data_IF_024517171574
#
_entry.id   IF_024517171574
#
_cell.length_a   1.000
_cell.length_b   1.000
_cell.length_c   1.000
_cell.angle_alpha   90.00
_cell.angle_beta   90.00
_cell.angle_gamma   90.00
#
_symmetry.space_group_name_H-M   'P 1'
#
loop_
_entity.id
_entity.type
_entity.pdbx_description
1 polymer ?
#
# COMPACT_ATOMS: atom_id res chain seq x y z
N UNK A 1 15.43 -16.42 9.89
CA UNK A 1 17.22 -15.32 10.02
C UNK A 1 16.63 -13.97 9.00
N UNK A 2 16.92 -12.51 9.50
CA UNK A 2 16.33 -11.86 8.17
C UNK A 2 17.32 -11.18 7.23
N UNK A 3 16.52 -10.82 6.20
CA UNK A 3 17.22 -11.24 4.90
C UNK A 3 17.31 -9.78 4.29
N UNK A 4 18.56 -8.95 4.16
CA UNK A 4 18.99 -7.52 4.06
C UNK A 4 19.79 -7.76 2.84
N UNK A 5 19.69 -6.82 1.89
CA UNK A 5 20.35 -6.24 0.67
C UNK A 5 21.18 -5.00 1.09
N UNK A 6 20.84 -4.54 2.52
CA UNK A 6 22.38 -3.70 2.91
C UNK A 6 23.33 -3.42 2.49
N UNK A 7 24.52 -3.40 1.95
CA UNK A 7 25.56 -2.98 1.69
C UNK A 7 26.69 -1.80 1.29
N UNK A 8 28.00 -1.42 1.60
CA UNK A 8 28.46 -0.62 1.52
C UNK A 8 28.88 0.14 0.00
N UNK A 9 27.77 0.18 0.18
CA UNK A 9 27.54 1.10 -2.20
C UNK A 9 27.50 2.18 -2.23
N UNK A 10 27.08 2.60 -3.43
CA UNK A 10 26.48 4.25 -2.79
C UNK A 10 24.99 4.39 -2.13
N UNK A 11 24.18 3.48 -2.02
CA UNK A 11 22.56 3.79 -1.67
C UNK A 11 23.17 3.25 -0.07
N UNK A 12 24.22 2.85 0.33
CA UNK A 12 24.28 2.36 1.62
C UNK A 12 22.94 2.45 2.48
N UNK A 13 22.52 3.36 3.64
CA UNK A 13 21.24 3.20 4.33
C UNK A 13 20.23 4.33 4.21
N UNK A 14 21.05 5.33 3.04
CA UNK A 14 19.85 6.56 2.88
C UNK A 14 18.70 6.04 2.64
N UNK A 15 17.88 7.11 2.95
CA UNK A 15 16.38 7.68 2.92
C UNK A 15 16.60 7.56 0.68
N UNK A 16 15.06 7.87 0.38
CA UNK A 16 15.14 8.68 -1.07
C UNK A 16 15.13 10.16 -1.24
N UNK A 17 15.11 10.91 -0.09
CA UNK A 17 15.53 12.28 -0.15
C UNK A 17 17.19 12.38 -0.56
N UNK A 18 17.79 11.53 0.84
CA UNK A 18 19.23 12.11 0.82
C UNK A 18 19.88 11.37 -0.57
N UNK A 19 19.23 10.20 -1.06
CA UNK A 19 19.96 9.96 -1.99
C UNK A 19 19.83 10.79 -3.35
N UNK A 20 18.24 11.37 -3.44
CA UNK A 20 18.49 12.20 -5.17
C UNK A 20 19.14 13.58 -4.40
N UNK A 21 19.47 14.37 -2.69
CA UNK A 21 20.75 15.24 -3.10
C UNK A 21 22.10 14.64 -3.60
N UNK A 22 22.54 13.24 -2.77
CA UNK A 22 23.80 13.12 -3.27
C UNK A 22 24.19 12.99 -4.70
N UNK A 23 22.92 12.43 -5.45
CA UNK A 23 23.07 12.88 -6.79
C UNK A 23 23.05 14.02 -7.46
N UNK A 24 22.20 15.03 -6.53
CA UNK A 24 22.23 16.24 -7.47
C UNK A 24 23.45 17.28 -7.01
N UNK A 25 24.13 16.93 -5.45
CA UNK A 25 25.60 17.10 -5.26
C UNK A 25 26.92 16.94 -6.22
N UNK A 26 26.79 15.45 -6.82
CA UNK A 26 27.36 15.06 -7.21
C UNK A 26 28.15 13.97 -6.53
N UNK A 27 27.86 13.75 -5.14
CA UNK A 27 28.92 12.72 -4.57
C UNK A 27 28.71 11.07 -5.66
N UNK A 28 27.16 11.03 -6.52
CA UNK A 28 27.25 9.54 -6.76
C UNK A 28 26.41 9.53 -8.08
N UNK A 29 26.62 9.12 -9.29
CA UNK A 29 26.07 9.46 -10.24
C UNK A 29 24.64 8.47 -10.12
N UNK A 30 23.22 8.92 -11.32
CA UNK A 30 21.89 8.09 -10.88
C UNK A 30 22.54 6.76 -11.43
N UNK A 31 23.34 6.71 -12.15
CA UNK A 31 24.17 5.62 -13.12
C UNK A 31 24.42 4.24 -11.72
N UNK A 32 25.12 4.93 -10.82
CA UNK A 32 25.41 3.91 -9.85
C UNK A 32 24.52 3.97 -8.97
N UNK A 33 23.61 4.77 -8.40
CA UNK A 33 22.70 4.31 -7.54
C UNK A 33 21.44 3.00 -8.08
N UNK A 34 21.29 3.02 -9.72
CA UNK A 34 20.05 2.72 -10.07
C UNK A 34 21.04 1.32 -10.32
N UNK A 35 22.52 1.20 -10.36
CA UNK A 35 23.02 -0.27 -10.67
C UNK A 35 23.56 -0.98 -9.16
N UNK A 36 23.71 -0.14 -8.39
CA UNK A 36 23.32 -0.38 -7.13
C UNK A 36 22.55 -1.16 -6.57
N UNK A 37 20.75 -0.87 -6.63
CA UNK A 37 19.90 -1.12 -6.14
C UNK A 37 19.51 -2.61 -7.18
N UNK A 38 19.67 -2.15 -8.66
CA UNK A 38 20.08 -4.07 -9.10
C UNK A 38 20.63 -5.18 -8.66
N UNK A 39 22.03 -4.45 -8.18
CA UNK A 39 22.65 -5.60 -7.69
C UNK A 39 22.44 -6.21 -6.46
N UNK A 40 21.57 -5.45 -5.29
CA UNK A 40 20.94 -5.40 -4.06
C UNK A 40 19.77 -6.07 -4.07
N UNK A 41 18.81 -6.00 -5.06
CA UNK A 41 17.58 -7.02 -5.85
C UNK A 41 17.98 -8.28 -6.17
N UNK A 42 18.92 -8.69 -7.50
CA UNK A 42 19.85 -9.84 -7.64
C UNK A 42 20.03 -10.55 -6.35
N UNK A 43 20.69 -9.98 -5.08
CA UNK A 43 21.02 -10.98 -4.10
C UNK A 43 20.15 -11.00 -3.24
N UNK A 44 18.89 -10.42 -2.94
CA UNK A 44 18.08 -10.93 -2.16
C UNK A 44 16.85 -11.48 -2.83
N UNK A 45 16.52 -11.25 -3.47
CA UNK A 45 14.86 -11.40 -4.71
C UNK A 45 14.76 -12.94 -4.66
N UNK A 46 15.85 -13.90 -5.12
CA UNK A 46 15.65 -15.33 -4.75
C UNK A 46 15.70 -15.61 -3.81
N UNK A 47 15.28 -15.28 -3.15
CA UNK A 47 14.61 -15.34 -1.55
C UNK A 47 13.29 -14.83 -1.24
N UNK A 48 13.14 -13.50 -1.66
CA UNK A 48 12.22 -12.83 -1.28
C UNK A 48 10.97 -13.05 -2.23
N UNK A 49 11.47 -13.58 -3.62
CA UNK A 49 10.53 -13.44 -4.71
C UNK A 49 9.50 -12.03 -4.66
N UNK A 50 10.13 -10.61 -4.45
CA UNK A 50 9.45 -9.73 -4.23
C UNK A 50 8.93 -8.91 -5.80
N UNK A 51 9.97 -9.21 -7.12
CA UNK A 51 9.76 -8.65 -8.24
C UNK A 51 9.24 -10.25 -9.40
N UNK A 52 8.88 -9.50 -9.98
CA UNK A 52 7.87 -10.36 -11.30
C UNK A 52 7.98 -9.36 -12.48
N UNK A 53 8.76 -8.45 -12.97
CA UNK A 53 9.53 -7.98 -14.26
C UNK A 53 9.98 -6.88 -13.77
N UNK A 54 11.65 -7.31 -14.41
CA UNK A 54 12.35 -6.62 -15.02
C UNK A 54 12.33 -5.47 -15.87
N UNK A 55 13.36 -4.39 -15.79
CA UNK A 55 13.36 -3.14 -16.48
C UNK A 55 14.25 -2.49 -16.61
N UNK A 56 15.99 -3.01 -16.23
CA UNK A 56 17.21 -3.27 -15.58
C UNK A 56 18.25 -2.32 -16.59
N UNK A 57 18.12 -2.73 -18.11
CA UNK A 57 18.63 -1.89 -19.45
C UNK A 57 17.47 -0.32 -19.59
N UNK A 58 16.32 -0.58 -19.46
CA UNK A 58 15.89 0.88 -19.57
C UNK A 58 16.53 1.77 -18.42
N UNK A 59 16.18 1.15 -16.96
CA UNK A 59 16.17 2.01 -16.32
C UNK A 59 17.85 2.88 -16.13
N UNK A 60 18.87 2.27 -16.48
CA UNK A 60 19.97 2.05 -16.54
C UNK A 60 20.48 3.51 -17.76
N UNK A 61 19.69 3.27 -18.65
CA UNK A 61 19.67 3.96 -20.12
C UNK A 61 19.12 5.75 -19.80
N UNK A 62 18.20 5.71 -18.63
CA UNK A 62 17.36 6.63 -18.15
C UNK A 62 18.51 7.26 -17.44
N UNK A 63 18.93 6.81 -16.21
CA UNK A 63 20.10 7.39 -15.25
C UNK A 63 20.94 7.59 -16.01
N UNK A 64 21.78 7.15 -16.78
CA UNK A 64 22.53 7.67 -17.76
C UNK A 64 22.47 9.01 -18.56
N UNK A 65 21.52 9.28 -19.22
CA UNK A 65 20.85 9.74 -19.49
C UNK A 65 20.57 11.50 -18.80
N UNK A 66 20.22 11.46 -17.53
CA UNK A 66 20.06 12.26 -16.49
C UNK A 66 21.85 13.30 -16.26
N UNK A 67 21.34 15.01 -16.40
CA UNK A 67 22.57 15.76 -16.19
C UNK A 67 22.96 14.95 -14.76
N UNK A 68 24.61 15.58 -14.67
CA UNK A 68 24.87 15.52 -13.80
C UNK A 68 24.39 15.96 -11.75
N UNK A 69 23.74 17.00 -12.22
CA UNK A 69 23.22 17.81 -11.40
C UNK A 69 22.00 17.62 -11.57
N UNK A 70 21.64 16.54 -11.51
CA UNK A 70 19.93 16.25 -11.66
C UNK A 70 19.14 17.04 -12.80
N UNK A 71 17.66 16.51 -12.60
CA UNK A 71 16.53 17.31 -13.26
C UNK A 71 16.23 18.03 -12.20
N UNK A 72 16.46 18.72 -11.38
CA UNK A 72 15.88 19.61 -10.02
C UNK A 72 14.73 18.86 -9.42
N UNK A 73 14.13 17.64 -9.88
CA UNK A 73 13.53 17.19 -9.01
C UNK A 73 13.70 16.38 -7.87
N UNK A 74 12.91 16.12 -6.82
CA UNK A 74 13.38 15.36 -5.20
C UNK A 74 14.15 14.05 -5.15
N UNK A 75 13.80 13.76 -6.57
CA UNK A 75 13.68 12.36 -6.19
C UNK A 75 14.01 11.91 -7.45
N UNK A 76 15.00 12.64 -8.59
CA UNK A 76 15.89 12.55 -9.49
C UNK A 76 16.98 11.58 -9.52
N UNK A 77 16.89 10.81 -10.49
CA UNK A 77 17.67 9.38 -10.37
C UNK A 77 17.43 8.30 -9.52
N UNK A 78 16.67 8.73 -8.50
CA UNK A 78 16.51 7.98 -7.14
C UNK A 78 15.65 5.90 -7.64
N UNK A 79 16.32 5.07 -7.39
CA UNK A 79 15.66 3.92 -8.19
C UNK A 79 14.66 3.31 -7.22
N UNK A 80 13.60 2.65 -8.16
CA UNK A 80 12.34 2.79 -7.44
C UNK A 80 12.07 1.12 -7.96
N UNK A 81 10.53 0.73 -7.75
CA UNK A 81 9.70 -0.11 -7.80
C UNK A 81 8.43 0.27 -8.44
N UNK A 82 7.45 0.00 -9.67
CA UNK A 82 6.07 0.02 -9.57
C UNK A 82 5.40 -1.45 -9.47
N UNK A 83 4.12 -1.15 -8.57
CA UNK A 83 3.39 -2.95 -8.19
C UNK A 83 2.60 -2.89 -9.65
N UNK A 84 2.44 -4.21 -10.03
CA UNK A 84 2.46 -4.80 -10.98
C UNK A 84 0.87 -4.81 -11.18
N UNK A 85 0.26 -3.94 -10.53
CA UNK A 85 -1.55 -3.37 -11.24
C UNK A 85 -1.22 -2.37 -11.28
N UNK A 86 -0.08 -1.50 -12.14
CA UNK A 86 0.04 -0.07 -13.03
C UNK A 86 0.76 -0.50 -14.35
N UNK A 87 -0.05 0.18 -15.14
CA UNK A 87 0.50 0.45 -16.05
C UNK A 87 2.10 1.13 -16.72
N UNK A 88 3.06 0.66 -17.17
CA UNK A 88 4.36 0.64 -17.71
C UNK A 88 4.94 0.89 -18.72
N UNK A 89 4.67 1.64 -19.56
CA UNK A 89 5.32 1.46 -20.97
C UNK A 89 6.91 0.26 -21.55
N UNK A 90 6.02 -0.43 -22.19
CA UNK A 90 6.95 -1.55 -22.38
C UNK A 90 7.32 -2.71 -21.66
N UNK A 91 6.35 -2.56 -20.46
CA UNK A 91 6.43 -3.96 -19.46
C UNK A 91 4.70 -4.52 -19.52
N UNK A 92 4.37 -5.42 -19.59
CA UNK A 92 3.09 -6.41 -19.39
C UNK A 92 2.92 -6.07 -17.79
N UNK A 93 1.26 -5.55 -17.38
CA UNK A 93 0.27 -5.71 -16.36
C UNK A 93 -0.01 -6.63 -16.21
N UNK A 94 0.14 -8.11 -15.46
CA UNK A 94 0.08 -8.74 -15.15
C UNK A 94 -1.08 -9.12 -13.84
N UNK A 95 -1.00 -8.07 -13.00
CA UNK A 95 -2.39 -7.79 -12.04
C UNK A 95 -2.04 -9.19 -10.78
N UNK A 96 -0.91 -9.84 -10.60
CA UNK A 96 -0.81 -11.09 -10.15
C UNK A 96 -1.53 -12.60 -10.13
N UNK A 97 -2.09 -12.14 -11.54
CA UNK A 97 -2.74 -12.95 -12.40
C UNK A 97 -2.14 -13.50 -13.25
N UNK A 98 -2.63 -15.34 -13.64
CA UNK A 98 -2.27 -15.91 -14.74
C UNK A 98 -3.05 -15.81 -16.17
N UNK A 99 -4.63 -15.22 -15.77
CA UNK A 99 -5.26 -15.12 -16.60
C UNK A 99 -5.16 -13.87 -17.45
N UNK A 100 -4.34 -12.63 -17.24
CA UNK A 100 -3.98 -12.02 -17.76
C UNK A 100 -2.98 -11.77 -19.03
N UNK A 101 -3.24 -10.78 -19.95
CA UNK A 101 -1.98 -10.87 -21.07
C UNK A 101 -0.85 -10.88 -20.84
N UNK A 102 0.34 -11.29 -21.18
CA UNK A 102 1.65 -10.93 -21.20
C UNK A 102 2.44 -9.80 -22.08
N UNK A 103 1.47 -9.38 -23.03
CA UNK A 103 2.01 -8.08 -24.18
C UNK A 103 2.49 -6.90 -23.23
N UNK A 104 3.22 -6.62 -23.70
CA UNK A 104 3.69 -5.18 -22.45
C UNK A 104 2.69 -3.86 -23.69
N UNK A 105 2.69 -3.11 -22.32
CA UNK A 105 1.36 -1.74 -22.02
C UNK A 105 2.15 -0.81 -23.31
N UNK A 106 1.33 -0.33 -24.43
CA UNK A 106 1.80 1.09 -25.20
C UNK A 106 2.29 1.85 -24.26
N UNK A 107 1.81 2.53 -23.31
CA UNK A 107 2.04 3.62 -22.22
C UNK A 107 1.92 3.29 -20.98
N UNK A 108 2.40 4.55 -20.51
CA UNK A 108 2.38 4.96 -19.15
C UNK A 108 1.10 5.27 -18.60
N UNK A 109 0.69 4.43 -17.83
CA UNK A 109 -0.62 4.99 -16.56
C UNK A 109 -0.59 6.42 -16.15
N UNK A 110 -1.71 6.66 -15.74
CA UNK A 110 -1.70 8.00 -15.17
C UNK A 110 -1.21 8.38 -14.07
N UNK A 111 -1.24 7.18 -13.16
CA UNK A 111 -0.42 7.37 -12.03
C UNK A 111 1.32 7.31 -12.24
N UNK A 112 1.34 6.41 -12.84
CA UNK A 112 3.42 6.18 -13.73
C UNK A 112 3.47 7.27 -14.04
N UNK A 113 2.92 8.00 -15.00
CA UNK A 113 3.88 9.59 -15.69
C UNK A 113 3.84 10.29 -14.66
N UNK A 114 2.97 10.56 -13.59
CA UNK A 114 2.97 11.32 -11.90
C UNK A 114 4.36 10.92 -11.69
N UNK A 115 4.04 9.66 -11.22
CA UNK A 115 5.19 9.12 -10.21
C UNK A 115 6.60 9.14 -10.75
N UNK A 116 6.71 9.66 -12.05
CA UNK A 116 8.38 9.10 -12.78
C UNK A 116 8.48 10.91 -12.73
N UNK A 117 7.37 11.71 -12.71
CA UNK A 117 7.80 13.59 -12.99
C UNK A 117 8.07 13.21 -11.61
N UNK A 118 8.00 12.66 -10.30
CA UNK A 118 9.21 12.82 -9.51
C UNK A 118 10.67 13.28 -9.10
N UNK A 119 11.27 12.18 -10.53
CA UNK A 119 12.43 11.61 -10.60
C UNK A 119 12.56 10.45 -10.45
N UNK A 120 11.80 9.59 -9.81
CA UNK A 120 12.17 7.89 -9.61
C UNK A 120 12.28 7.11 -10.97
N UNK A 121 13.38 6.55 -11.20
CA UNK A 121 13.12 5.34 -11.86
C UNK A 121 12.95 3.97 -11.43
N UNK A 122 11.65 3.52 -12.22
CA UNK A 122 11.13 2.52 -11.91
C UNK A 122 12.36 1.14 -12.40
N UNK A 123 13.17 0.49 -11.63
CA UNK A 123 14.13 -1.03 -11.79
C UNK A 123 13.24 -2.14 -12.74
N UNK A 124 11.72 -2.09 -11.89
CA UNK A 124 11.02 -3.19 -12.59
C UNK A 124 9.64 -2.97 -11.97
N UNK A 125 9.00 -4.08 -11.77
CA UNK A 125 7.68 -4.53 -11.16
C UNK A 125 7.37 -5.32 -9.98
N UNK A 126 6.66 -4.80 -9.00
CA UNK A 126 7.06 -5.37 -7.79
C UNK A 126 5.47 -6.47 -7.66
N UNK A 127 5.65 -7.62 -7.25
CA UNK A 127 4.44 -8.99 -6.66
C UNK A 127 3.46 -8.24 -6.12
N UNK A 128 2.23 -8.91 -5.69
CA UNK A 128 1.18 -8.02 -5.58
C UNK A 128 0.52 -10.00 -5.92
N UNK A 129 -0.76 -10.17 -4.94
CA UNK A 129 -1.81 -11.19 -4.81
C UNK A 129 -3.12 -10.77 -6.52
N UNK A 130 -3.32 -12.02 -6.68
CA UNK A 130 -4.68 -11.95 -7.63
C UNK A 130 -5.41 -10.68 -7.96
N UNK A 131 -5.28 -9.61 -8.58
CA UNK A 131 -5.67 -8.50 -8.59
C UNK A 131 -5.75 -7.63 -7.36
N UNK A 132 -4.79 -7.91 -6.52
CA UNK A 132 -4.75 -7.19 -5.13
C UNK A 132 -5.92 -7.72 -3.92
N UNK A 133 -6.63 -8.60 -4.28
CA UNK A 133 -7.89 -9.43 -3.49
C UNK A 133 -7.78 -10.18 -2.18
N UNK A 134 -6.56 -10.15 -1.62
CA UNK A 134 -6.60 -10.34 -0.45
C UNK A 134 -5.62 -9.38 0.12
N UNK A 135 -5.22 -9.95 1.69
CA UNK A 135 -4.49 -8.97 2.89
C UNK A 135 -2.50 -9.88 2.94
N UNK A 136 -2.56 -11.11 1.65
CA UNK A 136 -1.00 -11.59 1.65
C UNK A 136 -0.71 -11.27 0.24
N UNK A 137 0.36 -11.64 -0.21
CA UNK A 137 1.54 -11.73 -1.16
C UNK A 137 1.52 -13.08 -1.60
N UNK A 138 0.27 -14.14 -1.75
CA UNK A 138 0.89 -15.31 -2.05
C UNK A 138 0.21 -15.64 -3.50
N UNK A 139 0.35 -15.80 -4.18
CA UNK A 139 -0.36 -15.93 -5.49
C UNK A 139 -0.58 -17.08 -6.25
N UNK A 140 -1.49 -17.91 -6.24
CA UNK A 140 -0.48 -19.86 -6.93
C UNK A 140 -0.06 -19.85 -8.09
N UNK A 141 -0.10 -18.31 -9.29
CA UNK A 141 0.81 -18.53 -10.30
C UNK A 141 2.44 -18.24 -10.09
N UNK A 142 2.84 -18.02 -9.12
CA UNK A 142 4.26 -17.18 -8.64
C UNK A 142 4.57 -17.89 -7.14
N UNK A 143 6.01 -18.23 -7.22
CA UNK A 143 6.38 -18.17 -5.21
C UNK A 143 5.69 -16.95 -4.41
N UNK A 144 5.31 -16.99 -3.35
CA UNK A 144 5.20 -16.66 -2.45
C UNK A 144 6.05 -15.55 -2.08
N UNK A 145 5.59 -13.92 -1.80
CA UNK A 145 6.57 -13.23 -1.49
C UNK A 145 6.99 -13.23 0.39
N UNK A 146 8.21 -13.32 0.39
CA UNK A 146 8.48 -13.16 1.61
C UNK A 146 8.98 -12.40 2.44
N UNK A 147 8.49 -11.92 3.91
CA UNK A 147 8.51 -11.18 4.90
C UNK A 147 10.34 -11.10 4.82
N UNK A 148 10.94 -9.90 4.83
CA UNK A 148 12.63 -9.94 5.02
C UNK A 148 12.71 -9.98 6.50
N UNK A 149 11.70 -9.95 7.50
CA UNK A 149 12.89 -9.79 8.71
C UNK A 149 12.10 -10.88 9.46
N UNK A 150 11.21 -12.30 8.81
CA UNK A 150 11.32 -13.34 8.63
C UNK A 150 10.87 -14.45 7.15
N UNK A 151 11.56 -14.61 6.55
CA UNK A 151 10.80 -15.43 5.61
C UNK A 151 9.75 -16.60 5.95
N UNK A 152 9.29 -16.89 6.87
CA UNK A 152 8.56 -17.88 7.03
C UNK A 152 6.90 -17.07 6.86
N UNK A 153 7.14 -15.76 7.35
CA UNK A 153 5.92 -15.56 7.45
C UNK A 153 5.64 -13.94 6.32
N UNK A 154 4.19 -13.56 5.92
CA UNK A 154 4.00 -12.82 4.92
C UNK A 154 4.42 -11.36 5.00
N UNK A 155 4.86 -10.70 4.39
CA UNK A 155 4.62 -9.41 4.08
C UNK A 155 3.41 -8.71 3.83
N UNK A 156 2.39 -9.30 4.44
CA UNK A 156 1.01 -8.48 4.10
C UNK A 156 1.18 -8.11 2.46
N UNK A 157 -0.32 -7.99 2.43
CA UNK A 157 -0.84 -7.33 0.83
C UNK A 157 -1.63 -6.33 0.89
N UNK A 158 -1.99 -5.56 -0.25
CA UNK A 158 -1.50 -6.85 -1.73
C UNK A 158 -0.71 -5.76 -2.78
N UNK A 159 -0.03 -4.97 -1.51
CA UNK A 159 1.29 -4.26 -2.21
C UNK A 159 2.86 -5.03 -1.20
N UNK A 160 2.31 -6.40 -1.33
CA UNK A 160 3.99 -7.28 -0.75
C UNK A 160 5.29 -6.66 -0.89
N UNK A 161 5.14 -7.28 -2.62
CA UNK A 161 6.47 -7.18 -3.64
C UNK A 161 7.22 -5.82 -2.93
N UNK A 162 6.44 -4.96 -3.65
CA UNK A 162 7.22 -3.54 -3.06
C UNK A 162 7.48 -3.27 -1.37
N UNK A 163 6.96 -3.81 -0.37
CA UNK A 163 7.07 -3.79 1.49
C UNK A 163 8.58 -4.42 1.31
N UNK A 164 8.12 -5.91 0.63
CA UNK A 164 9.53 -6.66 1.18
C UNK A 164 10.81 -5.94 0.37
N UNK A 165 10.85 -5.59 -0.65
CA UNK A 165 12.14 -4.96 -1.35
C UNK A 165 12.42 -3.93 -1.03
N UNK A 166 11.14 -2.52 -0.30
CA UNK A 166 11.63 -1.43 0.41
C UNK A 166 12.13 -1.82 1.66
N UNK A 167 11.59 -2.64 2.78
CA UNK A 167 12.21 -3.30 3.79
C UNK A 167 13.68 -3.97 3.74
N UNK A 168 13.53 -4.41 2.57
CA UNK A 168 15.16 -5.34 3.03
C UNK A 168 16.49 -4.01 2.32
N UNK A 169 15.93 -3.28 1.87
CA UNK A 169 16.94 -1.96 1.74
C UNK A 169 17.34 -2.16 0.17
N UNK A 170 16.36 -2.63 -1.31
CA UNK A 170 16.81 -3.07 -2.65
C UNK A 170 16.75 -1.29 -3.09
N UNK A 171 15.47 -1.19 -2.64
CA UNK A 171 14.98 0.69 -2.93
C UNK A 171 14.33 0.78 -2.05
N UNK A 172 14.91 2.31 -1.36
CA UNK A 172 14.17 3.59 -0.37
C UNK A 172 12.98 3.92 -0.47
N UNK A 173 12.08 3.65 -1.97
CA UNK A 173 10.60 3.87 -1.63
C UNK A 173 10.16 2.94 -2.84
N UNK A 174 8.91 2.55 -2.90
CA UNK A 174 8.45 2.11 -3.97
C UNK A 174 6.65 2.30 -4.03
N UNK A 175 6.16 1.75 -5.17
CA UNK A 175 4.88 2.03 -5.18
C UNK A 175 3.93 1.29 -4.62
N UNK A 176 3.08 1.67 -4.31
CA UNK A 176 1.84 1.12 -3.22
C UNK A 176 0.53 1.24 -3.92
N UNK A 177 -0.35 0.72 -3.54
CA UNK A 177 -2.12 1.31 -3.67
C UNK A 177 -2.66 0.26 -2.55
N UNK A 178 -4.07 1.11 -2.28
CA UNK A 178 -4.73 1.23 -1.19
C UNK A 178 -6.33 0.86 -1.96
N UNK A 179 -7.07 -0.57 -1.49
CA UNK A 179 -8.18 -0.26 -1.74
C UNK A 179 -8.97 -0.87 -0.65
N UNK A 180 -8.51 -1.28 0.14
CA UNK A 180 -9.03 -1.60 1.80
C UNK A 180 -7.92 -2.28 2.92
N UNK A 181 -6.48 -1.72 2.27
CA UNK A 181 -5.38 -1.87 3.51
C UNK A 181 -3.89 -1.97 3.15
N UNK A 182 -4.13 -1.93 1.42
CA UNK A 182 -3.15 -2.79 0.16
C UNK A 182 -1.68 -1.61 0.52
N UNK A 183 -1.70 -0.35 1.36
CA UNK A 183 -0.57 0.17 1.65
C UNK A 183 -0.15 -0.01 2.67
N UNK A 184 -1.25 0.00 3.94
CA UNK A 184 -0.97 -0.05 5.23
C UNK A 184 -0.28 -1.04 6.10
N UNK A 185 -1.31 -2.24 5.32
CA UNK A 185 -0.84 -3.77 6.12
C UNK A 185 0.64 -4.15 5.28
N UNK A 186 1.02 -4.04 4.16
CA UNK A 186 2.39 -4.52 3.93
C UNK A 186 3.57 -3.34 4.75
N UNK A 187 2.80 -2.36 4.96
CA UNK A 187 3.77 -1.27 5.60
C UNK A 187 4.14 -2.05 7.21
N UNK A 188 2.77 -2.20 7.64
CA UNK A 188 3.11 -2.86 8.81
C UNK A 188 3.41 -4.09 9.26
N UNK A 189 3.24 -4.94 8.37
CA UNK A 189 3.96 -6.65 8.18
C UNK A 189 5.37 -6.13 8.06
N UNK A 190 6.28 -5.18 6.98
CA UNK A 190 7.37 -5.09 6.74
C UNK A 190 8.14 -3.88 7.49
N UNK A 191 7.69 -3.11 8.89
CA UNK A 191 7.97 -2.19 9.38
C UNK A 191 8.36 -0.64 8.32
N UNK A 192 7.53 -0.48 8.18
CA UNK A 192 7.63 0.65 6.79
C UNK A 192 6.60 1.56 7.45
N UNK A 193 6.76 2.39 6.57
CA UNK A 193 5.75 4.23 6.69
C UNK A 193 5.54 3.70 5.57
N UNK A 194 3.76 4.03 5.33
CA UNK A 194 2.82 3.73 4.66
C UNK A 194 1.48 4.58 4.85
N UNK A 195 1.40 5.12 3.96
CA UNK A 195 0.41 6.56 3.57
C UNK A 195 -0.58 6.10 2.75
N UNK A 196 -1.88 5.99 3.06
CA UNK A 196 -2.86 6.19 2.32
C UNK A 196 -3.35 7.51 2.01
N UNK A 197 -3.31 8.44 1.21
CA UNK A 197 -3.93 9.62 1.15
C UNK A 197 -5.69 9.89 0.92
N UNK A 198 -5.81 10.87 1.39
CA UNK A 198 -7.52 11.12 0.87
C UNK A 198 -7.57 11.06 -0.55
N UNK A 199 -8.81 10.59 -0.89
CA UNK A 199 -9.58 9.71 -2.04
C UNK A 199 -8.96 11.23 -3.22
N UNK A 200 -8.61 10.49 -4.10
CA UNK A 200 -8.73 11.46 -5.49
C UNK A 200 -7.25 12.29 -5.00
N UNK A 201 -6.44 12.45 -4.30
CA UNK A 201 -5.01 12.91 -4.25
C UNK A 201 -3.80 12.52 -5.15
N UNK A 202 -4.04 10.97 -5.74
CA UNK A 202 -3.32 10.94 -6.83
C UNK A 202 -4.51 10.29 -7.95
N UNK A 203 -3.69 10.73 -9.02
CA UNK A 203 -4.43 9.70 -10.09
C UNK A 203 -4.02 8.32 -10.19
N UNK A 204 -6.03 7.62 -10.21
CA UNK A 204 -5.91 6.35 -10.22
C UNK A 204 -6.56 5.71 -11.28
N UNK A 205 -6.43 4.26 -11.32
CA UNK A 205 -6.60 3.94 -12.65
C UNK A 205 -8.26 4.90 -13.11
N UNK A 206 -8.33 4.84 -14.51
CA UNK A 206 -9.50 5.45 -15.00
C UNK A 206 -11.00 4.43 -14.89
N UNK A 207 -10.86 3.02 -14.37
CA UNK A 207 -12.04 2.37 -13.74
C UNK A 207 -12.22 2.60 -12.18
N UNK A 208 -11.99 3.52 -11.79
CA UNK A 208 -12.08 3.69 -10.36
C UNK A 208 -13.31 5.03 -10.47
N UNK A 209 -12.89 5.91 -11.25
CA UNK A 209 -13.87 7.10 -11.22
C UNK A 209 -15.35 6.48 -12.04
N UNK A 210 -15.35 5.38 -12.34
CA UNK A 210 -17.02 4.58 -12.40
C UNK A 210 -17.13 4.01 -11.56
N UNK A 211 -16.29 3.61 -10.34
CA UNK A 211 -16.89 2.73 -9.22
C UNK A 211 -17.88 3.94 -8.40
N UNK A 212 -19.10 3.24 -7.67
CA UNK A 212 -20.04 3.77 -7.04
C UNK A 212 -19.71 4.75 -5.84
N UNK A 213 -18.58 3.66 -5.53
CA UNK A 213 -17.55 4.77 -4.38
C UNK A 213 -16.06 4.07 -4.63
N UNK A 214 -15.34 5.17 -5.08
CA UNK A 214 -13.84 4.82 -5.24
C UNK A 214 -12.94 4.70 -4.21
N UNK A 215 -12.86 3.35 -3.81
CA UNK A 215 -12.42 2.97 -2.65
C UNK A 215 -10.15 2.77 -2.45
N UNK A 216 -10.48 3.44 -4.12
CA UNK A 216 -8.93 3.33 -4.39
C UNK A 216 -8.08 4.66 -4.04
N UNK A 217 -6.74 4.49 -3.39
CA UNK A 217 -5.89 5.92 -3.48
C UNK A 217 -4.34 4.39 -4.02
N UNK A 218 -3.66 5.70 -4.86
CA UNK A 218 -1.62 5.91 -4.74
C UNK A 218 -1.19 6.27 -4.01
N UNK A 219 -0.11 5.59 -4.11
CA UNK A 219 0.84 5.87 -2.98
C UNK A 219 1.99 5.21 -2.86
N UNK A 220 2.81 5.32 -1.88
CA UNK A 220 3.96 5.00 -1.91
C UNK A 220 3.99 4.23 -0.51
N UNK A 221 4.99 3.25 -0.15
CA UNK A 221 5.84 2.84 0.83
C UNK A 221 7.52 3.15 1.08
N UNK A 222 7.63 3.22 2.23
CA UNK A 222 9.04 3.61 2.53
C UNK A 222 9.92 3.69 3.60
N UNK A 223 10.89 3.90 3.64
CA UNK A 223 11.60 3.71 5.10
C UNK A 223 11.67 5.12 5.99
N UNK A 224 11.51 6.15 5.35
CA UNK A 224 11.36 7.26 6.39
C UNK A 224 9.39 8.41 6.01
N UNK A 225 9.45 8.96 6.59
CA UNK A 225 8.01 9.65 6.99
C UNK A 225 8.72 10.97 6.17
N UNK A 226 10.02 11.33 6.30
CA UNK A 226 10.62 12.30 5.27
C UNK A 226 10.19 12.00 3.53
N UNK A 227 10.37 10.83 3.41
CA UNK A 227 10.36 10.27 1.62
C UNK A 227 8.77 10.55 1.64
N UNK A 228 8.07 9.95 2.18
CA UNK A 228 5.96 10.08 2.29
C UNK A 228 6.04 11.59 1.98
N UNK A 229 6.35 12.68 2.70
CA UNK A 229 6.16 13.59 2.77
C UNK A 229 6.49 14.27 1.56
N UNK A 230 7.80 14.30 1.16
CA UNK A 230 8.52 14.52 -0.33
C UNK A 230 8.02 14.20 -1.35
N UNK A 231 7.41 12.59 -1.34
CA UNK A 231 6.67 12.24 -2.39
C UNK A 231 5.91 13.26 -2.95
N UNK A 232 5.12 13.41 -1.91
CA UNK A 232 3.37 14.05 -1.81
C UNK A 232 3.50 15.26 -2.62
N UNK A 233 4.32 15.97 -1.48
CA UNK A 233 4.69 17.16 -2.28
C UNK A 233 5.07 17.60 -3.73
N UNK A 234 6.11 16.55 -4.16
CA UNK A 234 6.43 16.47 -5.33
C UNK A 234 5.50 15.56 -6.77
N UNK A 235 5.35 14.82 -6.04
CA UNK A 235 4.06 14.14 -7.20
C UNK A 235 2.67 15.48 -7.07
N UNK A 236 2.31 16.21 -6.57
CA UNK A 236 1.51 17.20 -6.34
C UNK A 236 1.38 18.21 -7.04
N UNK A 237 3.17 18.75 -7.27
CA UNK A 237 3.05 19.88 -8.69
C UNK A 237 3.09 19.25 -10.24
N UNK A 238 2.91 17.49 -10.03
CA UNK A 238 1.77 17.29 -11.52
C UNK A 238 0.57 16.87 -11.53
N UNK A 239 0.39 16.55 -10.30
CA UNK A 239 -1.13 16.10 -10.12
C UNK A 239 -2.18 16.79 -9.01
N UNK A 240 -2.55 18.32 -9.02
CA UNK A 240 -3.45 18.85 -7.91
C UNK A 240 -4.43 18.73 -7.92
N UNK A 241 -5.10 18.13 -7.78
CA UNK A 241 -7.02 18.32 -8.11
C UNK A 241 -7.45 19.24 -7.21
N UNK A 242 -7.89 20.28 -7.99
CA UNK A 242 -8.50 21.65 -7.36
C UNK A 242 -9.74 21.45 -6.51
N UNK A 243 -10.26 20.13 -5.97
CA UNK A 243 -11.18 19.62 -5.08
C UNK A 243 -10.27 19.62 -3.78
N UNK A 244 -8.91 19.26 -3.61
CA UNK A 244 -8.07 18.92 -2.60
C UNK A 244 -7.49 20.23 -2.33
N UNK A 245 -6.95 20.56 -0.69
CA UNK A 245 -5.97 21.85 -0.52
C UNK A 245 -4.84 21.02 -0.67
N UNK A 246 -3.51 20.97 -1.14
CA UNK A 246 -2.22 20.83 -1.14
C UNK A 246 -1.70 20.27 0.09
N UNK A 247 -1.32 19.10 0.05
CA UNK A 247 0.11 18.41 0.90
C UNK A 247 0.98 19.57 1.50
N UNK A 248 1.82 19.80 0.24
CA UNK A 248 2.48 20.79 0.33
C UNK A 248 4.08 20.32 0.99
N UNK A 249 5.56 21.45 1.41
CA UNK A 249 5.90 20.91 1.60
C UNK A 249 6.07 20.44 3.62
N UNK A 250 6.15 19.30 3.81
CA UNK A 250 6.16 18.77 5.58
C UNK A 250 7.47 18.37 5.56
N UNK A 251 8.29 19.77 6.64
CA UNK A 251 9.88 19.47 7.05
C UNK A 251 10.05 19.08 8.75
N UNK A 252 8.94 19.60 9.32
CA UNK A 252 8.90 19.42 11.07
C UNK A 252 7.60 19.06 11.03
N UNK A 253 7.49 18.71 12.64
CA UNK A 253 6.80 18.41 13.36
C UNK A 253 5.34 19.82 13.59
N UNK A 254 4.33 19.66 13.60
CA UNK A 254 3.12 21.20 13.84
C UNK A 254 3.11 21.19 15.49
N UNK A 255 3.36 22.64 15.71
CA UNK A 255 3.12 23.04 17.02
C UNK A 255 1.72 22.49 18.21
N UNK A 256 0.79 22.04 17.33
CA UNK A 256 -0.54 22.16 17.75
C UNK A 256 -0.48 21.12 18.78
N UNK A 257 -1.28 20.85 19.44
CA UNK A 257 -1.89 19.96 20.43
C UNK A 257 -2.84 18.93 19.87
N UNK A 258 -3.02 17.78 20.00
CA UNK A 258 -3.75 17.43 18.88
C UNK A 258 -4.80 16.55 19.89
N UNK A 259 -6.10 16.31 19.34
CA UNK A 259 -7.07 15.51 20.27
C UNK A 259 -7.02 14.11 19.40
N UNK A 260 -6.72 12.87 20.15
CA UNK A 260 -6.35 12.00 19.84
C UNK A 260 -7.58 10.76 20.23
N UNK A 261 -8.31 10.15 19.17
CA UNK A 261 -9.24 9.19 19.90
C UNK A 261 -8.39 7.91 19.78
N UNK A 262 -8.30 7.05 20.44
CA UNK A 262 -7.95 5.30 20.81
C UNK A 262 -8.76 4.89 20.77
N UNK A 263 -8.59 3.61 19.94
CA UNK A 263 -9.82 2.48 19.76
C UNK A 263 -8.24 1.14 19.07
N UNK A 264 -8.16 0.22 20.44
CA UNK A 264 -7.89 -1.09 20.02
C UNK A 264 -8.74 -1.97 20.28
N UNK A 265 -10.17 -1.90 20.25
CA UNK A 265 -11.37 -3.16 19.81
C UNK A 265 -12.16 -2.60 18.53
N UNK A 266 -11.97 -3.92 17.93
CA UNK A 266 -13.06 -3.87 17.17
C UNK A 266 -13.75 -4.84 17.04
N UNK A 267 -15.10 -4.85 16.47
CA UNK A 267 -16.54 -6.13 16.86
C UNK A 267 -16.26 -6.93 16.17
N UNK A 268 -15.31 -6.83 15.06
CA UNK A 268 -14.70 -7.81 13.52
C UNK A 268 -13.60 -8.69 13.78
N UNK A 269 -12.89 -8.13 14.07
CA UNK A 269 -11.91 -8.37 14.61
C UNK A 269 -11.13 -9.71 15.99
N UNK A 270 -12.83 -10.06 16.93
CA UNK A 270 -12.64 -10.20 18.07
C UNK A 270 -11.68 -9.80 18.93
N UNK A 271 -10.90 -10.58 19.84
CA UNK A 271 -9.75 -9.94 20.77
C UNK A 271 -8.92 -9.64 19.73
N UNK A 272 -7.72 -8.68 19.48
CA UNK A 272 -6.47 -8.06 19.18
C UNK A 272 -5.73 -8.77 19.65
N UNK A 273 -4.71 -9.34 19.14
CA UNK A 273 -3.60 -10.03 19.64
C UNK A 273 -3.01 -8.79 20.67
N UNK A 274 -2.91 -9.53 22.06
CA UNK A 274 -2.23 -8.64 23.36
C UNK A 274 -0.67 -7.84 23.04
N UNK A 275 -0.07 -8.15 22.35
CA UNK A 275 0.83 -7.37 22.16
C UNK A 275 0.73 -5.99 20.92
N UNK A 276 -0.22 -6.50 19.65
CA UNK A 276 -0.80 -5.85 19.24
C UNK A 276 -1.41 -4.11 20.14
N UNK A 277 -2.10 -4.55 21.17
CA UNK A 277 -2.63 -4.05 21.93
C UNK A 277 -1.91 -3.05 22.79
N UNK A 278 -0.91 -3.71 23.33
CA UNK A 278 -0.08 -3.51 24.15
C UNK A 278 0.94 -2.08 23.58
N UNK A 279 0.80 -2.29 22.10
CA UNK A 279 2.09 -1.31 21.33
C UNK A 279 1.26 -0.17 21.12
N UNK A 280 -0.19 -0.12 20.73
CA UNK A 280 -1.01 0.47 20.34
C UNK A 280 -1.12 1.44 21.73
N UNK A 281 -1.17 0.75 22.99
CA UNK A 281 -1.64 1.75 24.30
C UNK A 281 -0.44 2.32 24.30
N UNK A 282 1.10 1.70 24.61
CA UNK A 282 2.34 2.40 24.64
C UNK A 282 2.78 3.35 23.23
N UNK A 283 2.09 3.93 22.34
CA UNK A 283 2.19 4.59 21.50
C UNK A 283 0.94 5.45 21.50
N UNK A 284 -0.03 5.50 22.48
CA UNK A 284 -0.85 6.36 22.64
C UNK A 284 -0.40 7.10 24.15
N UNK A 285 -0.03 6.63 25.22
CA UNK A 285 0.90 6.89 26.22
C UNK A 285 2.22 8.29 25.85
N UNK A 286 2.88 7.60 24.77
CA UNK A 286 3.65 8.32 24.25
C UNK A 286 3.27 9.83 23.44
N UNK A 287 1.94 9.77 22.40
CA UNK A 287 1.18 11.02 22.53
C UNK A 287 0.66 11.76 23.33
N UNK A 288 0.58 11.08 24.52
CA UNK A 288 0.36 12.08 25.47
C UNK A 288 0.92 12.90 26.44
N UNK A 289 2.80 11.88 26.49
CA UNK A 289 3.48 12.47 27.03
C UNK A 289 4.81 14.02 26.19
N UNK A 290 4.44 13.59 25.07
CA UNK A 290 4.15 15.11 24.27
C UNK A 290 3.15 15.98 23.72
N UNK A 291 2.27 15.68 24.91
CA UNK A 291 1.23 16.92 25.31
C UNK A 291 -0.08 16.60 24.39
N UNK A 292 -0.15 15.70 23.26
CA UNK A 292 -1.73 15.85 23.05
C UNK A 292 -2.90 15.31 23.58
N UNK A 293 -3.78 15.20 23.62
CA UNK A 293 -5.29 14.55 24.80
C UNK A 293 -5.35 13.42 23.86
N UNK A 294 -5.26 12.25 24.48
CA UNK A 294 -5.61 10.90 24.06
C UNK A 294 -7.20 10.25 24.83
N UNK A 295 -7.65 9.87 24.05
CA UNK A 295 -9.40 9.43 24.48
C UNK A 295 -9.75 7.98 23.82
N UNK A 296 -10.18 6.87 25.10
CA UNK A 296 -10.77 5.82 24.31
C UNK A 296 -11.92 6.35 23.80
N UNK A 297 -12.07 5.73 22.41
CA UNK A 297 -13.57 5.82 21.66
C UNK A 297 -13.78 4.44 20.90
N UNK A 298 -15.46 4.65 20.67
CA UNK A 298 -16.26 3.08 19.45
C UNK A 298 -15.39 4.13 18.03
N UNK A 299 -15.28 3.26 17.39
CA UNK A 299 -15.39 2.90 16.09
C UNK A 299 -16.92 2.97 15.45
N UNK A 300 -17.64 4.07 14.95
CA UNK A 300 -18.63 3.90 13.87
C UNK A 300 -19.10 2.24 12.99
N UNK A 301 -17.87 1.18 13.48
CA UNK A 301 -17.89 0.25 12.28
C UNK A 301 -18.68 -0.69 12.82
N UNK A 302 -19.71 -1.67 12.59
CA UNK A 302 -20.23 -2.93 12.69
C UNK A 302 -20.30 -3.88 11.69
N UNK A 303 -20.97 -4.75 12.01
CA UNK A 303 -21.08 -6.23 11.40
C UNK A 303 -21.60 -5.78 9.78
N UNK A 304 -22.73 -4.93 9.75
CA UNK A 304 -23.33 -4.31 8.73
C UNK A 304 -22.52 -3.77 7.44
N UNK A 305 -21.86 -2.89 8.20
CA UNK A 305 -20.53 -2.15 7.35
C UNK A 305 -19.71 -3.04 6.83
N UNK A 306 -19.08 -3.87 7.32
CA UNK A 306 -18.24 -4.96 6.95
C UNK A 306 -18.91 -6.03 5.91
N UNK A 307 -19.74 -6.46 6.25
CA UNK A 307 -20.94 -7.07 5.35
C UNK A 307 -21.41 -6.55 3.83
N UNK A 308 -21.42 -5.18 3.61
CA UNK A 308 -22.03 -4.29 2.80
C UNK A 308 -19.96 -3.69 2.19
N UNK A 309 -18.95 -4.03 2.99
CA UNK A 309 -17.63 -3.58 1.94
C UNK A 309 -17.52 -4.84 1.21
N UNK A 310 -17.85 -6.00 2.15
CA UNK A 310 -17.46 -7.31 1.66
C UNK A 310 -18.25 -7.20 0.24
N UNK A 311 -19.47 -7.67 0.01
CA UNK A 311 -20.40 -7.37 -0.91
C UNK A 311 -19.66 -6.78 -1.85
N UNK A 312 -19.28 -5.05 -1.66
CA UNK A 312 -18.39 -4.52 -2.64
C UNK A 312 -17.14 -4.83 -3.36
N UNK A 313 -17.08 -5.35 -2.27
CA UNK A 313 -15.29 -6.32 -2.79
C UNK A 313 -15.38 -7.25 -3.70
N UNK A 314 -16.06 -8.02 -3.69
CA UNK A 314 -17.00 -9.23 -4.00
C UNK A 314 -17.33 -8.48 -5.78
N UNK A 315 -18.12 -7.49 -5.97
CA UNK A 315 -17.97 -6.74 -6.89
C UNK A 315 -17.32 -6.08 -7.62
N UNK A 316 -16.36 -5.97 -7.11
CA UNK A 316 -15.07 -5.56 -7.77
C UNK A 316 -14.62 -6.89 -8.50
N UNK A 317 -14.42 -8.37 -7.84
CA UNK A 317 -14.16 -9.33 -8.31
C UNK A 317 -14.87 -10.24 -9.18
N UNK A 318 -16.33 -9.78 -9.09
CA UNK A 318 -17.24 -10.25 -10.49
C UNK A 318 -16.77 -9.56 -11.78
N UNK A 319 -16.49 -8.40 -11.56
CA UNK A 319 -16.53 -7.24 -12.90
C UNK A 319 -14.99 -7.97 -12.99
N UNK A 320 -13.80 -7.71 -12.81
CA UNK A 320 -12.59 -8.51 -13.35
C UNK A 320 -12.58 -10.09 -13.99
N UNK A 321 -13.88 -10.57 -13.41
CA UNK A 321 -14.19 -12.09 -13.95
C UNK A 321 -14.76 -11.99 -14.75
N UNK A 322 -15.95 -10.94 -15.13
CA UNK A 322 -16.96 -11.26 -16.13
C UNK A 322 -16.60 -10.48 -17.11
N UNK A 323 -15.98 -9.32 -16.92
CA UNK A 323 -15.23 -7.77 -17.68
C UNK A 323 -13.96 -7.82 -18.38
N UNK A 324 -13.39 -8.99 -17.59
CA UNK A 324 -11.94 -9.21 -17.88
C UNK A 324 -11.41 -9.13 -19.34
N UNK A 325 -12.13 -9.60 -19.97
CA UNK A 325 -11.74 -9.08 -21.67
C UNK A 325 -11.47 -7.70 -22.15
N UNK A 326 -13.07 -7.14 -21.62
CA UNK A 326 -12.54 -5.53 -21.63
C UNK A 326 -11.70 -4.61 -20.93
N UNK A 327 -11.35 -4.94 -19.88
CA UNK A 327 -10.23 -4.45 -18.87
C UNK A 327 -9.00 -4.68 -19.04
N UNK A 328 -9.11 -5.98 -19.54
CA UNK A 328 -7.49 -6.74 -19.58
C UNK A 328 -6.47 -7.00 -21.08
N UNK A 329 -7.88 -7.02 -22.07
CA UNK A 329 -7.56 -7.52 -23.73
C UNK A 329 -8.38 -8.65 -23.49
N UNK A 330 -8.13 -9.27 -24.86
CA UNK A 330 -8.84 -9.60 -25.77
C UNK A 330 -8.57 -11.33 -25.49
N UNK A 331 -6.79 -11.26 -24.51
CA UNK A 331 -6.34 -12.48 -24.55
C UNK A 331 -6.61 -13.10 -22.94
N UNK A 332 -7.47 -12.14 -22.07
CA UNK A 332 -8.04 -12.61 -20.55
C UNK A 332 -8.25 -13.94 -20.82
N UNK A 333 -7.72 -14.88 -19.78
CA UNK A 333 -8.60 -16.12 -20.19
C UNK A 333 -9.15 -16.32 -18.35
N UNK A 334 -10.45 -16.20 -17.89
CA UNK A 334 -11.45 -16.56 -17.04
C UNK A 334 -10.98 -17.78 -16.54
N UNK A 335 -10.15 -18.88 -17.01
CA UNK A 335 -10.13 -20.05 -16.45
C UNK A 335 -8.94 -20.45 -15.62
N UNK A 336 -7.93 -19.36 -15.68
CA UNK A 336 -6.99 -19.24 -15.20
C UNK A 336 -6.59 -18.36 -13.45
N UNK A 337 -8.18 -17.69 -13.41
CA UNK A 337 -8.58 -17.26 -12.16
C UNK A 337 -8.04 -18.05 -11.02
N UNK A 338 -7.83 -17.27 -9.91
CA UNK A 338 -7.71 -18.41 -8.95
C UNK A 338 -8.83 -18.48 -7.97
N UNK A 339 -8.96 -19.50 -7.54
CA UNK A 339 -9.99 -19.77 -6.07
C UNK A 339 -11.16 -18.82 -5.63
N UNK A 340 -10.04 -18.00 -4.76
CA UNK A 340 -10.56 -17.09 -4.29
C UNK A 340 -11.22 -15.85 -5.45
N UNK A 341 -10.75 -15.41 -6.13
CA UNK A 341 -11.30 -14.19 -7.19
C UNK A 341 -12.92 -14.97 -7.53
N UNK A 342 -12.36 -16.41 -8.11
CA UNK A 342 -14.07 -16.96 -8.31
C UNK A 342 -15.11 -17.23 -7.49
N UNK A 343 -14.50 -17.47 -6.39
CA UNK A 343 -15.71 -17.58 -4.99
C UNK A 343 -16.66 -15.95 -4.64
N UNK A 344 -15.39 -15.46 -4.70
CA UNK A 344 -15.92 -14.18 -4.61
C UNK A 344 -16.48 -13.38 -5.60
N UNK A 345 -16.53 -14.21 -7.00
CA UNK A 345 -17.62 -13.86 -8.00
C UNK A 345 -18.78 -14.31 -8.04
N UNK A 346 -18.59 -15.15 -7.71
CA UNK A 346 -19.89 -16.29 -7.44
C UNK A 346 -20.61 -15.43 -5.69
N UNK A 347 -20.13 -15.27 -5.26
CA UNK A 347 -20.71 -14.52 -3.93
C UNK A 347 -21.18 -13.30 -3.82
N UNK A 348 -20.68 -12.46 -4.85
CA UNK A 348 -21.53 -11.37 -5.54
C UNK A 348 -22.92 -11.90 -5.99
N UNK A 349 -23.06 -12.80 -7.25
CA UNK A 349 -24.24 -12.77 -8.03
C UNK A 349 -24.88 -13.42 -7.37
N UNK A 350 -24.96 -14.30 -6.23
CA UNK A 350 -25.94 -14.52 -5.54
C UNK A 350 -26.83 -13.69 -4.76
N UNK A 351 -26.09 -12.38 -4.14
CA UNK A 351 -26.05 -11.17 -3.68
C UNK A 351 -26.36 -9.98 -3.82
N UNK A 352 -26.41 -9.92 -5.78
CA UNK A 352 -26.16 -8.62 -6.35
C UNK A 352 -27.19 -7.83 -5.67
N UNK A 353 -28.38 -8.03 -5.61
CA UNK A 353 -29.92 -7.16 -5.76
C UNK A 353 -29.34 -6.52 -4.66
N UNK A 354 -28.64 -7.10 -3.21
CA UNK A 354 -28.56 -6.08 -2.04
C UNK A 354 -27.59 -5.22 -2.43
N UNK A 355 -26.98 -5.17 -3.93
CA UNK A 355 -25.95 -3.59 -3.96
C UNK A 355 -26.12 -2.63 -3.54
N UNK A 356 -27.53 -1.84 -4.14
CA UNK A 356 -27.97 -0.50 -4.17
C UNK A 356 -28.15 -0.78 -2.77
N UNK A 357 -28.51 -1.32 -1.70
CA UNK A 357 -28.59 -0.43 -0.02
C UNK A 357 -27.18 -0.87 0.33
N UNK A 358 -26.81 -1.65 -0.10
CA UNK A 358 -25.09 -1.76 0.81
C UNK A 358 -24.68 -0.51 0.15
N UNK A 359 -24.55 0.21 -1.08
CA UNK A 359 -23.42 1.34 -1.84
C UNK A 359 -24.19 2.48 -0.49
N UNK A 360 -25.61 2.29 -0.73
CA UNK A 360 -26.15 3.53 -0.03
C UNK A 360 -26.40 3.38 1.68
N UNK A 361 -25.58 2.50 2.23
CA UNK A 361 -25.26 2.45 3.59
C UNK A 361 -23.72 2.66 3.66
N UNK A 362 -23.07 2.12 2.98
CA UNK A 362 -21.24 2.75 3.11
C UNK A 362 -21.18 3.84 2.74
N UNK A 363 -22.36 4.79 1.82
CA UNK A 363 -21.91 6.34 1.71
C UNK A 363 -22.48 7.08 3.10
N UNK A 364 -23.49 6.63 3.94
CA UNK A 364 -23.89 6.93 5.00
C UNK A 364 -22.78 6.62 6.21
N UNK A 365 -22.12 5.70 6.23
CA UNK A 365 -20.96 5.12 6.87
C UNK A 365 -19.93 6.32 6.29
N UNK A 366 -19.74 6.55 5.22
CA UNK A 366 -18.54 7.32 5.16
C UNK A 366 -19.03 9.06 6.01
N UNK A 367 -20.20 9.08 5.69
CA UNK A 367 -20.65 10.57 6.40
C UNK A 367 -20.16 10.43 7.90
N UNK A 368 -20.66 8.81 8.87
CA UNK A 368 -20.58 9.00 9.88
C UNK A 368 -19.01 8.93 10.87
N UNK A 369 -17.82 8.72 9.66
CA UNK A 369 -16.79 8.26 10.09
C UNK A 369 -15.99 9.82 9.58
N UNK A 370 -16.57 10.60 8.89
CA UNK A 370 -16.37 11.69 8.84
C UNK A 370 -16.54 12.83 10.19
N UNK A 371 -17.61 12.30 10.81
CA UNK A 371 -18.24 13.43 11.56
C UNK A 371 -17.46 13.29 12.80
N UNK A 372 -16.45 12.10 13.23
CA UNK A 372 -15.15 11.76 14.34
C UNK A 372 -14.50 12.96 14.26
N UNK A 373 -14.20 13.33 13.42
CA UNK A 373 -13.22 14.66 12.78
C UNK A 373 -13.55 15.73 13.29
N UNK A 374 -15.05 15.72 13.69
CA UNK A 374 -15.38 17.47 14.33
C UNK A 374 -14.98 17.61 15.35
N UNK A 375 -14.78 16.43 16.12
CA UNK A 375 -14.17 16.54 17.61
C UNK A 375 -12.85 16.24 17.96
N UNK A 376 -12.69 15.39 16.95
CA UNK A 376 -11.03 14.79 16.88
C UNK A 376 -10.02 15.27 15.83
N UNK A 377 -8.78 15.50 15.99
CA UNK A 377 -7.86 15.73 15.25
C UNK A 377 -7.42 14.17 14.46
N UNK A 378 -7.46 13.16 15.00
CA UNK A 378 -6.77 12.10 15.08
C UNK A 378 -7.47 10.81 15.59
N UNK A 379 -7.62 9.68 14.63
CA UNK A 379 -8.35 8.44 15.55
C UNK A 379 -6.71 7.39 14.97
N UNK A 380 -6.02 7.08 16.17
CA UNK A 380 -4.97 6.12 16.52
C UNK A 380 -5.64 4.71 16.84
N UNK A 381 -5.22 3.70 16.03
CA UNK A 381 -5.70 2.22 15.75
C UNK A 381 -4.91 1.36 15.52
N UNK A 382 -4.81 -0.15 15.72
CA UNK A 382 -3.99 -1.16 15.31
C UNK A 382 -3.99 -0.90 13.85
N UNK A 383 -3.18 -1.16 12.67
CA UNK A 383 -3.51 -1.71 10.97
C UNK A 383 -4.09 -2.91 11.21
N UNK A 384 -3.18 -3.95 11.62
CA UNK A 384 -3.60 -5.34 11.72
C UNK A 384 -3.94 -5.68 13.36
N UNK A 385 -4.93 -7.00 13.14
CA UNK A 385 -5.16 -7.13 14.89
C UNK A 385 -4.73 -8.27 14.78
N UNK A 386 -3.12 -8.75 14.35
CA UNK A 386 -2.09 -9.82 15.00
C UNK A 386 -0.66 -8.73 14.72
N UNK A 387 0.56 -9.18 14.69
CA UNK A 387 1.51 -9.50 14.16
C UNK A 387 1.67 -10.02 12.84
N UNK A 388 2.10 -9.96 11.92
CA UNK A 388 2.15 -10.65 10.64
C UNK A 388 2.18 -11.96 11.41
N UNK A 389 1.53 -13.22 9.89
CA UNK A 389 0.75 -14.46 9.97
C UNK A 389 1.51 -14.95 9.24
N UNK A 390 1.89 -16.34 9.46
CA UNK A 390 2.59 -17.45 8.78
C UNK A 390 2.32 -17.42 7.48
N UNK A 391 2.78 -17.31 6.53
CA UNK A 391 2.52 -17.83 5.35
C UNK A 391 1.78 -18.92 4.84
N UNK A 392 0.64 -18.93 4.25
CA UNK A 392 -0.57 -19.99 3.87
C UNK A 392 -1.41 -19.50 5.53
N UNK A 393 -1.55 -18.38 6.08
CA UNK A 393 -2.58 -18.22 6.49
C UNK A 393 -3.62 -17.79 6.04
N UNK A 394 -3.63 -16.80 4.53
CA UNK A 394 -4.76 -16.47 3.83
C UNK A 394 -4.23 -17.00 2.70
N UNK A 395 -3.81 -18.44 2.53
CA UNK A 395 -3.70 -19.34 1.31
C UNK A 395 -4.83 -18.73 0.52
N UNK A 396 -4.59 -18.26 -0.86
CA UNK A 396 -5.92 -18.56 -1.80
C UNK A 396 -6.58 -20.18 -2.19
N UNK A 397 -5.70 -20.85 -2.13
CA UNK A 397 -6.32 -22.42 -2.31
C UNK A 397 -7.01 -22.51 -0.89
N UNK A 398 -7.60 -21.64 0.32
CA UNK A 398 -8.04 -22.17 1.19
C UNK A 398 -9.73 -22.28 0.93
N UNK A 399 -10.72 -23.09 1.48
CA UNK A 399 -11.69 -23.10 1.47
C UNK A 399 -12.28 -21.91 1.53
N UNK A 400 -13.18 -21.52 1.35
CA UNK A 400 -13.67 -19.57 0.88
C UNK A 400 -14.36 -19.00 1.98
N UNK A 401 -15.09 -19.89 3.51
CA UNK A 401 -15.57 -19.62 4.44
C UNK A 401 -14.28 -19.42 5.43
N UNK A 402 -13.41 -19.96 5.54
CA UNK A 402 -12.10 -19.87 6.52
C UNK A 402 -11.26 -19.15 6.17
N UNK A 403 -11.17 -18.55 4.54
CA UNK A 403 -10.23 -17.01 3.77
C UNK A 403 -10.72 -16.49 4.16
N UNK A 404 -12.13 -16.28 3.80
CA UNK A 404 -12.88 -14.82 4.35
C UNK A 404 -12.95 -14.53 6.01
N UNK A 405 -13.55 -15.39 6.89
CA UNK A 405 -13.90 -15.11 7.90
C UNK A 405 -11.90 -14.77 9.06
N UNK A 406 -10.68 -15.57 8.19
CA UNK A 406 -9.58 -15.29 8.54
C UNK A 406 -9.13 -13.79 8.03
N UNK A 407 -9.24 -13.67 6.97
CA UNK A 407 -9.66 -12.15 6.15
C UNK A 407 -10.08 -10.78 6.67
N UNK A 408 -11.26 -11.28 7.30
CA UNK A 408 -12.18 -10.49 7.81
C UNK A 408 -11.11 -9.69 9.44
N UNK A 409 -10.94 -10.85 10.32
CA UNK A 409 -10.75 -10.81 11.16
C UNK A 409 -8.97 -9.89 11.00
N UNK A 410 -8.30 -9.89 10.24
CA UNK A 410 -6.99 -10.00 10.38
C UNK A 410 -7.03 -8.02 9.94
N UNK A 411 -7.24 -8.26 8.78
CA UNK A 411 -7.68 -6.75 8.20
C UNK A 411 -8.47 -5.81 8.76
N UNK A 412 -9.10 -6.11 9.42
CA UNK A 412 -10.41 -5.57 9.99
C UNK A 412 -10.52 -3.57 10.41
N UNK A 413 -9.23 -3.25 10.75
CA UNK A 413 -8.94 -1.86 10.66
C UNK A 413 -9.06 -0.83 9.90
N UNK A 414 -8.45 -1.18 8.26
CA UNK A 414 -8.05 -0.19 7.29
C UNK A 414 -9.19 0.00 6.74
N UNK A 415 -10.13 -1.32 6.13
CA UNK A 415 -11.27 -0.78 5.03
C UNK A 415 -12.16 0.82 5.59
N UNK A 416 -12.27 0.97 6.96
CA UNK A 416 -13.10 2.06 7.45
C UNK A 416 -12.38 3.23 5.91
N UNK A 417 -11.33 3.28 6.61
CA UNK A 417 -10.79 4.67 5.95
C UNK A 417 -10.91 4.66 4.07
N UNK A 418 -11.35 3.80 3.48
CA UNK A 418 -11.23 3.32 1.95
C UNK A 418 -12.58 3.50 1.92
N UNK A 419 -13.48 3.30 2.64
CA UNK A 419 -15.37 3.59 1.98
C UNK A 419 -15.10 5.03 2.33
N UNK A 420 -14.74 5.44 3.63
CA UNK A 420 -14.70 7.22 4.35
C UNK A 420 -14.25 8.32 2.77
N UNK A 421 -13.03 7.51 2.70
CA UNK A 421 -12.08 8.24 1.79
C UNK A 421 -10.94 8.92 2.43
N UNK A 422 -10.98 8.96 4.22
CA UNK A 422 -10.18 9.52 4.70
C UNK A 422 -8.59 9.23 4.30
N UNK A 423 -7.55 9.98 4.65
CA UNK A 423 -6.49 9.69 5.10
C UNK A 423 -5.70 9.20 6.12
N UNK A 424 -4.76 7.84 6.03
CA UNK A 424 -4.21 6.79 6.87
C UNK A 424 -3.14 6.61 6.78
N UNK A 425 -2.21 7.03 7.95
CA UNK A 425 -0.62 6.24 7.88
C UNK A 425 -0.70 5.27 8.71
N UNK A 426 -0.16 4.10 8.20
CA UNK A 426 0.80 2.98 9.27
C UNK A 426 1.93 3.78 9.56
N UNK A 427 2.38 3.52 11.06
CA UNK A 427 3.93 3.40 11.10
C UNK A 427 4.60 2.54 11.85
N UNK A 428 5.44 2.41 11.81
CA UNK A 428 6.60 1.13 11.90
C UNK A 428 6.90 1.52 14.07
N UNK A 429 5.76 1.55 14.25
CA UNK A 429 6.24 1.87 15.97
C UNK A 429 6.31 1.01 17.03
N UNK A 430 5.88 -0.17 16.91
CA UNK A 430 6.09 -1.44 17.65
C UNK A 430 6.57 -2.86 17.07
N UNK A 431 6.89 -3.65 17.75
CA UNK A 431 7.67 -4.99 17.67
C UNK A 431 7.27 -6.03 18.16
N UNK A 432 6.65 -7.52 18.08
CA UNK A 432 6.63 -8.56 18.78
C UNK A 432 7.67 -9.68 19.29
N UNK A 433 7.29 -10.18 19.56
CA UNK A 433 8.43 -10.90 21.14
C UNK A 433 9.27 -11.62 20.02
N UNK A 434 8.57 -12.14 18.65
CA UNK A 434 9.55 -12.71 17.61
C UNK A 434 10.26 -11.69 16.78
N UNK A 435 10.46 -10.49 16.89
CA UNK A 435 11.28 -9.53 16.60
C UNK A 435 10.31 -8.97 15.07
N UNK A 436 9.27 -9.60 14.64
CA UNK A 436 8.46 -8.44 13.81
C UNK A 436 7.37 -7.44 13.35
N UNK A 437 7.77 -6.72 12.77
CA UNK A 437 6.90 -5.43 13.23
C UNK A 437 5.67 -5.73 13.86
N UNK A 438 5.00 -4.24 14.56
CA UNK A 438 3.68 -4.57 14.49
C UNK A 438 3.59 -2.80 14.29
N UNK A 439 2.82 -2.67 13.28
CA UNK A 439 2.33 -1.56 12.65
C UNK A 439 0.87 -0.25 13.77
N UNK A 440 1.50 0.52 13.68
CA UNK A 440 0.31 1.77 14.39
C UNK A 440 -0.52 2.52 12.87
N UNK A 441 -1.75 2.61 13.50
CA UNK A 441 -2.21 3.48 12.65
C UNK A 441 -2.76 4.47 13.20
N UNK A 442 -2.63 5.89 12.39
CA UNK A 442 -3.35 7.00 12.64
C UNK A 442 -4.05 7.26 11.50
N UNK A 443 -5.56 7.80 11.16
CA UNK A 443 -6.24 8.34 10.30
C UNK A 443 -6.23 9.67 10.61
N UNK A 444 -6.45 10.13 9.58
CA UNK A 444 -7.44 11.97 10.18
C UNK A 444 -8.87 12.23 8.88
N UNK A 445 -9.28 13.22 9.19
CA UNK A 445 -10.58 14.24 7.92
C UNK A 445 -10.27 14.03 6.98
N UNK A 446 -10.44 13.96 5.90
CA UNK A 446 -10.05 14.09 4.49
C UNK A 446 -9.70 15.61 4.61
N UNK A 447 -8.55 15.55 3.58
CA UNK A 447 -7.47 16.70 2.97
C UNK A 447 -6.79 16.80 4.50
N UNK A 448 -6.36 16.27 5.90
CA UNK A 448 -5.82 16.41 7.02
C UNK A 448 -4.52 15.38 7.02
N UNK A 449 -4.13 14.83 5.38
CA UNK A 449 -2.66 14.39 5.99
C UNK A 449 -1.02 14.87 6.28
N UNK A 450 -1.49 16.29 6.81
CA UNK A 450 -0.45 17.06 7.63
C UNK A 450 -0.31 16.91 8.68
N UNK A 451 -1.43 16.44 9.43
CA UNK A 451 -1.79 15.91 10.68
C UNK A 451 -1.03 14.85 11.51
#
# INVERSE_FOLDING_TARGET
MQVSAHTNDVLGELDAVSIGRGISAGDFTAQEAVSAAIARLQSVDPVLHGMVCERFELALAEAAGLPASGSGAPFAGVPSLIKDNTDVAGLPTRQGSAGTSPEPMAEDGDFTRTFRATGLIPIGKSSLPEFGLTATTEPLSRPATRNPWNPAYSTGGSSGGSAALVAAGVVPIAHANDGGGSIRIPAACCGLVGLKPSRGRLPTMAVADKMPINILAEGVVTRSVADTAAFYAAAERHHAPASLMPVGSVTSPGEQRLRIGLCVGHPLAGACDPEVVAQVEQVARQCEALGHGVQPIALPVDRQMADDFFLYWARLAAAMNYLGKMAFGRDFDRRQLEPLTTHLSKHYLWRCWRSPMAIRRLRQFAVNYQALFTELDLVLTPVLATPPVELGYLDPALDFATALERLIRYAAFTPPQNVAGTPAISLPLGRSSDGLPIGVQFAAGMVQERR
#
